data_IF_675674014611
#
_entry.id   IF_675674014611
#
_cell.length_a   1.000
_cell.length_b   1.000
_cell.length_c   1.000
_cell.angle_alpha   90.00
_cell.angle_beta   90.00
_cell.angle_gamma   90.00
#
_symmetry.space_group_name_H-M   'P 1'
#
loop_
_entity.id
_entity.type
_entity.pdbx_description
1 polymer ?
#
# COMPACT_ATOMS: atom_id res chain seq x y z
N UNK A 1 -6.39 16.23 20.46
CA UNK A 1 -6.26 16.75 19.55
C UNK A 1 -4.90 15.62 19.09
N UNK A 2 -5.01 14.61 17.96
CA UNK A 2 -3.25 13.96 17.86
C UNK A 2 -2.50 14.65 17.08
N UNK A 3 -1.49 14.25 17.54
CA UNK A 3 -0.23 15.00 17.20
C UNK A 3 0.17 14.46 15.91
N UNK A 4 0.45 15.33 14.92
CA UNK A 4 0.63 15.07 13.43
C UNK A 4 1.77 14.32 13.28
N UNK A 5 2.60 14.35 13.91
CA UNK A 5 4.04 14.04 13.91
C UNK A 5 3.97 12.81 14.57
N UNK A 6 3.14 11.93 15.26
CA UNK A 6 3.03 10.71 15.81
C UNK A 6 2.22 10.04 14.87
N UNK A 7 1.51 10.58 14.36
CA UNK A 7 0.31 10.24 13.41
C UNK A 7 1.10 9.83 12.01
N UNK A 8 2.05 10.48 11.23
CA UNK A 8 2.97 10.49 10.26
C UNK A 8 3.86 9.19 10.48
N UNK A 9 4.83 9.08 11.86
CA UNK A 9 5.45 7.75 12.18
C UNK A 9 4.39 6.40 12.05
N UNK A 10 3.85 7.03 12.97
CA UNK A 10 2.42 5.56 13.45
C UNK A 10 2.51 5.06 11.42
N UNK A 11 1.50 5.67 10.84
CA UNK A 11 1.91 5.26 9.45
C UNK A 11 3.07 4.55 9.04
N UNK A 12 4.47 5.51 8.69
CA UNK A 12 5.33 4.54 8.25
C UNK A 12 5.78 3.69 8.79
N UNK A 13 5.59 3.14 9.72
CA UNK A 13 6.13 2.03 10.73
C UNK A 13 4.60 0.42 10.53
N UNK A 14 4.11 1.24 9.86
CA UNK A 14 2.47 0.81 9.58
C UNK A 14 2.73 0.31 8.20
N UNK A 15 2.84 0.86 6.91
CA UNK A 15 3.10 0.49 6.08
C UNK A 15 3.50 -0.63 5.44
N UNK A 16 4.85 -0.91 6.34
CA UNK A 16 5.33 -2.02 5.63
C UNK A 16 4.21 -3.51 6.29
N UNK A 17 3.75 -3.21 7.00
CA UNK A 17 2.99 -4.51 7.79
C UNK A 17 1.75 -4.95 6.85
N UNK A 18 1.13 -3.20 6.42
CA UNK A 18 0.34 -3.80 5.10
C UNK A 18 0.59 -4.36 3.84
N UNK A 19 1.45 -3.78 3.41
CA UNK A 19 2.00 -4.37 2.39
C UNK A 19 2.26 -5.53 2.41
N UNK A 20 3.53 -6.14 3.51
CA UNK A 20 3.42 -7.03 3.77
C UNK A 20 1.97 -8.47 3.71
N UNK A 21 0.78 -8.10 4.77
CA UNK A 21 -0.28 -8.91 4.17
C UNK A 21 -1.22 -8.65 3.13
N UNK A 22 -1.07 -8.08 2.54
CA UNK A 22 -1.48 -7.74 1.26
C UNK A 22 -0.44 -8.61 -0.04
N UNK A 23 0.81 -8.57 0.23
CA UNK A 23 1.97 -9.52 -0.52
C UNK A 23 1.30 -10.63 -0.43
N UNK A 24 1.17 -11.06 1.23
CA UNK A 24 1.09 -12.75 1.62
C UNK A 24 -0.32 -13.31 0.66
N UNK A 25 -1.36 -12.03 1.05
CA UNK A 25 -2.80 -13.01 0.30
C UNK A 25 -2.79 -12.68 -0.94
N UNK A 26 -1.51 -11.96 -1.45
CA UNK A 26 -2.13 -11.63 -2.73
C UNK A 26 -1.10 -13.35 -3.52
N UNK A 27 -0.06 -13.74 -3.06
CA UNK A 27 0.59 -14.92 -3.36
C UNK A 27 -0.24 -16.32 -3.00
N UNK A 28 -1.50 -16.17 -1.84
CA UNK A 28 -2.34 -17.17 -1.70
C UNK A 28 -3.65 -17.09 -3.17
N UNK A 29 -3.46 -16.12 -3.61
CA UNK A 29 -4.54 -16.39 -4.69
C UNK A 29 -3.47 -17.20 -5.72
N UNK A 30 -2.94 -17.22 -6.06
CA UNK A 30 -1.78 -18.33 -6.99
C UNK A 30 -1.88 -19.66 -6.26
N UNK A 31 -1.82 -20.04 -5.18
CA UNK A 31 -1.77 -21.48 -4.85
C UNK A 31 -3.13 -21.81 -3.98
N UNK A 32 -4.39 -21.06 -4.06
CA UNK A 32 -5.97 -21.32 -3.62
C UNK A 32 -6.99 -21.49 -4.70
N UNK A 33 -7.97 -21.98 -4.40
CA UNK A 33 -9.14 -22.27 -5.01
C UNK A 33 -10.31 -21.08 -4.40
N UNK A 34 -9.66 -20.85 -3.26
CA UNK A 34 -10.44 -20.25 -2.17
C UNK A 34 -10.87 -19.00 -2.66
N UNK A 35 -12.34 -18.79 -2.97
CA UNK A 35 -13.00 -17.36 -3.01
C UNK A 35 -12.85 -16.53 -2.39
N UNK A 36 -13.18 -16.21 -1.06
CA UNK A 36 -12.66 -15.19 -0.05
C UNK A 36 -11.27 -14.68 -0.22
N UNK A 37 -10.19 -15.64 -0.75
CA UNK A 37 -9.02 -15.22 -0.61
C UNK A 37 -8.87 -14.10 -1.86
N UNK A 38 -9.08 -14.99 -3.41
CA UNK A 38 -9.77 -13.70 -4.54
C UNK A 38 -10.49 -12.27 -4.00
N UNK A 39 -11.52 -12.54 -3.34
CA UNK A 39 -12.41 -11.16 -2.88
C UNK A 39 -11.60 -10.11 -2.24
N UNK A 40 -10.47 -10.57 -1.30
CA UNK A 40 -9.92 -9.91 -0.08
C UNK A 40 -8.55 -9.16 -0.79
N UNK A 41 -7.92 -10.04 -1.97
CA UNK A 41 -6.81 -9.91 -2.03
C UNK A 41 -6.87 -8.05 -2.59
N UNK A 42 -7.51 -7.77 -3.75
CA UNK A 42 -7.51 -6.34 -4.17
C UNK A 42 -8.02 -5.38 -2.90
N UNK A 43 -9.03 -5.37 -2.07
CA UNK A 43 -8.93 -4.41 -1.13
C UNK A 43 -7.63 -4.64 -0.30
N UNK A 44 -7.27 -5.30 0.05
CA UNK A 44 -6.04 -5.59 1.11
C UNK A 44 -5.23 -4.22 -0.09
N UNK A 45 -4.58 -4.60 -0.66
CA UNK A 45 -3.48 -3.87 -1.86
C UNK A 45 -4.23 -2.65 -1.87
N UNK A 46 -5.32 -2.38 -2.15
CA UNK A 46 -6.02 -1.06 -2.28
C UNK A 46 -6.03 -0.41 -1.02
N UNK A 47 -6.27 -0.84 0.19
CA UNK A 47 -6.12 0.10 1.28
C UNK A 47 -4.75 0.42 1.68
N UNK A 48 -3.45 -0.96 1.56
CA UNK A 48 -2.34 -0.37 1.67
C UNK A 48 -1.67 0.95 0.53
N UNK A 49 -2.13 1.20 -0.29
CA UNK A 49 -1.91 1.86 -1.08
C UNK A 49 -2.84 3.46 -0.67
N UNK A 50 -3.65 3.40 -0.41
CA UNK A 50 -4.55 4.61 0.05
C UNK A 50 -3.85 4.83 1.26
N UNK A 51 -3.29 4.26 2.16
CA UNK A 51 -2.82 4.48 3.68
C UNK A 51 -1.60 5.29 2.95
N UNK A 52 -0.68 4.59 2.18
CA UNK A 52 0.50 5.17 1.79
C UNK A 52 0.49 6.46 0.63
N UNK A 53 -0.25 6.44 -0.02
CA UNK A 53 -1.04 7.88 -0.37
C UNK A 53 -1.16 8.89 0.66
N UNK A 54 -1.84 8.85 1.74
CA UNK A 54 -2.16 9.77 2.81
C UNK A 54 -0.92 10.00 3.39
N UNK A 55 -0.10 9.20 3.79
CA UNK A 55 1.43 9.32 4.69
C UNK A 55 2.03 10.16 3.67
N UNK A 56 2.26 9.87 2.26
CA UNK A 56 3.23 11.04 1.31
C UNK A 56 2.63 12.17 1.42
N UNK A 57 1.16 12.55 0.63
CA UNK A 57 0.57 13.60 0.89
C UNK A 57 1.02 14.38 2.04
N UNK A 58 0.15 13.70 3.65
CA UNK A 58 0.92 14.42 4.73
C UNK A 58 1.79 14.52 4.77
N UNK A 59 2.93 13.65 4.87
CA UNK A 59 4.11 14.16 4.81
C UNK A 59 4.66 15.24 4.10
N UNK A 60 4.45 15.93 2.58
CA UNK A 60 4.64 16.60 1.99
C UNK A 60 3.99 17.94 2.56
N UNK A 61 3.27 17.97 2.63
CA UNK A 61 2.12 18.89 3.72
C UNK A 61 2.83 19.18 4.53
N UNK A 62 2.83 18.53 5.29
CA UNK A 62 3.36 19.11 6.88
C UNK A 62 5.29 19.50 6.92
N UNK A 63 6.30 18.49 6.36
CA UNK A 63 7.28 19.01 5.93
C UNK A 63 7.88 19.42 4.54
N UNK A 64 7.21 19.95 3.86
CA UNK A 64 6.76 21.15 2.69
C UNK A 64 8.24 20.19 1.99
N UNK A 65 8.18 19.13 1.68
CA UNK A 65 8.94 18.42 0.99
C UNK A 65 9.08 16.99 1.10
N UNK A 66 9.03 16.60 -0.36
CA UNK A 66 8.60 14.88 -0.62
C UNK A 66 9.55 14.03 0.40
N UNK A 67 8.84 13.06 0.52
CA UNK A 67 9.49 11.68 1.77
C UNK A 67 10.57 10.75 0.99
N UNK A 68 11.43 11.79 0.64
CA UNK A 68 13.12 10.80 -0.42
C UNK A 68 13.93 10.97 0.91
N UNK A 69 13.86 11.69 2.17
CA UNK A 69 15.30 11.84 3.08
C UNK A 69 16.10 10.13 4.03
N UNK A 70 15.22 9.67 3.80
CA UNK A 70 15.50 8.43 4.59
C UNK A 70 15.19 7.05 3.16
N UNK A 71 15.80 5.54 3.53
CA UNK A 71 15.93 4.60 2.61
C UNK A 71 14.01 3.99 2.99
N UNK A 72 13.72 3.93 4.12
CA UNK A 72 12.57 3.82 4.45
C UNK A 72 11.09 4.46 3.57
N UNK A 73 11.27 5.41 3.33
CA UNK A 73 10.46 6.14 2.65
C UNK A 73 11.08 6.20 0.98
N UNK A 74 12.21 5.78 0.63
CA UNK A 74 12.38 5.48 -0.54
C UNK A 74 11.60 4.36 -1.08
N UNK A 75 12.11 3.28 -0.57
CA UNK A 75 10.98 2.15 -0.40
C UNK A 75 9.46 1.95 -0.59
N UNK A 76 9.44 2.79 0.45
CA UNK A 76 7.64 3.17 0.36
C UNK A 76 7.08 3.87 -0.43
N UNK A 77 7.93 4.63 -0.97
CA UNK A 77 7.53 5.42 -2.70
C UNK A 77 7.64 4.37 -3.49
N UNK A 78 8.49 3.52 -3.62
CA UNK A 78 8.82 2.28 -4.51
C UNK A 78 7.33 1.53 -4.76
N UNK A 79 7.21 0.99 -3.69
CA UNK A 79 6.08 -0.15 -2.88
C UNK A 79 4.84 0.75 -3.25
N UNK A 80 4.32 2.03 -2.82
CA UNK A 80 3.64 2.70 -3.79
C UNK A 80 3.30 2.72 -4.96
N UNK A 81 4.40 3.10 -5.69
CA UNK A 81 4.18 3.45 -7.10
C UNK A 81 3.84 1.90 -7.99
N UNK A 82 4.93 0.67 -7.37
CA UNK A 82 4.06 -0.83 -7.97
C UNK A 82 2.95 -1.21 -7.77
N UNK A 83 2.79 -1.02 -6.50
CA UNK A 83 1.13 -1.36 -5.98
C UNK A 83 0.16 -0.56 -6.98
N UNK A 84 0.02 0.91 -6.64
CA UNK A 84 -0.87 1.78 -8.15
C UNK A 84 -0.72 1.61 -9.16
N UNK A 85 0.05 0.84 -9.70
CA UNK A 85 0.06 0.51 -10.94
C UNK A 85 -0.31 -0.96 -11.15
N UNK A 86 -0.02 -1.72 -10.13
CA UNK A 86 -0.95 -3.10 -10.52
C UNK A 86 -2.72 -2.81 -10.21
N UNK A 87 -2.56 -2.47 -9.53
CA UNK A 87 -4.21 -1.69 -8.97
C UNK A 87 -4.90 -1.45 -10.64
N UNK A 88 -4.21 -0.80 -10.95
CA UNK A 88 -4.37 0.30 -12.48
C UNK A 88 -4.47 -1.35 -13.34
N UNK A 89 -3.47 -2.09 -13.78
CA UNK A 89 -3.45 -2.87 -14.96
C UNK A 89 -4.84 -3.80 -14.26
N UNK A 90 -4.86 -4.03 -13.42
CA UNK A 90 -6.21 -4.75 -12.91
C UNK A 90 -7.18 -4.18 -13.19
N UNK A 91 -7.45 -3.20 -13.21
CA UNK A 91 -8.88 -2.37 -13.55
C UNK A 91 -8.56 -2.42 -15.38
N UNK A 92 -8.12 -2.80 -16.17
CA UNK A 92 -7.61 -2.81 -17.69
C UNK A 92 -7.97 -4.67 -18.48
N UNK A 93 -7.24 -5.08 -17.34
CA UNK A 93 -7.03 -6.40 -17.66
C UNK A 93 -7.94 -7.21 -17.00
N UNK A 94 -9.54 -7.98 -17.61
CA UNK A 94 -9.76 -8.89 -16.98
C UNK A 94 -8.75 -10.16 -16.33
N UNK A 95 -8.26 -10.07 -15.95
CA UNK A 95 -7.31 -11.03 -15.23
C UNK A 95 -8.29 -12.01 -14.41
N UNK A 96 -7.91 -13.74 -15.29
CA UNK A 96 -9.01 -14.41 -14.87
C UNK A 96 -9.02 -15.44 -13.52
N UNK A 97 -8.03 -14.77 -12.45
CA UNK A 97 -7.69 -14.87 -10.68
C UNK A 97 -8.68 -13.85 -10.60
N UNK A 98 -9.42 -12.81 -10.96
CA UNK A 98 -10.27 -11.85 -9.71
C UNK A 98 -11.52 -11.89 -10.16
#
# INVERSE_FOLDING_TARGET
MIDTKILLNTLLHLLPVLYGIAFFNYILVFVTEEVLVRRVARPLVSIAVAVNAVYMLGFTIFFQHVPFVTVFQMLGAVAFSMAAIYLWVETKTESPYT
#
